data_IF_127375963691
#
_entry.id   IF_127375963691
#
_cell.length_a   1.000
_cell.length_b   1.000
_cell.length_c   1.000
_cell.angle_alpha   90.00
_cell.angle_beta   90.00
_cell.angle_gamma   90.00
#
_symmetry.space_group_name_H-M   'P 1'
#
loop_
_entity.id
_entity.type
_entity.pdbx_description
1 polymer ?
#
# COMPACT_ATOMS: atom_id res chain seq x y z
N UNK A 1 -6.76 1.40 -13.32
CA UNK A 1 -5.68 1.08 -12.91
C UNK A 1 -5.60 -0.48 -12.89
N UNK A 2 -4.14 -0.71 -13.74
CA UNK A 2 -3.97 -1.67 -14.53
C UNK A 2 -2.62 -2.54 -14.08
N UNK A 3 -1.91 -3.35 -14.47
CA UNK A 3 -0.41 -4.00 -14.13
C UNK A 3 -0.03 -2.91 -15.81
N UNK A 4 1.04 -2.55 -15.80
CA UNK A 4 1.79 -2.56 -16.99
C UNK A 4 2.24 -3.95 -17.53
N UNK A 5 1.82 -3.98 -18.96
CA UNK A 5 2.67 -5.37 -19.72
C UNK A 5 3.54 -5.67 -19.44
N UNK A 6 4.79 -4.86 -19.27
CA UNK A 6 6.37 -5.05 -18.58
C UNK A 6 6.25 -6.16 -17.66
N UNK A 7 5.50 -5.41 -16.39
CA UNK A 7 5.19 -6.26 -15.06
C UNK A 7 4.48 -7.72 -15.45
N UNK A 8 3.55 -7.33 -16.21
CA UNK A 8 2.47 -8.82 -16.63
C UNK A 8 3.75 -9.79 -17.17
N UNK A 9 4.81 -9.37 -17.73
CA UNK A 9 5.54 -10.82 -18.71
C UNK A 9 6.58 -10.82 -17.53
N UNK A 10 7.03 -9.71 -16.95
CA UNK A 10 8.05 -10.19 -15.94
C UNK A 10 7.65 -10.99 -14.95
N UNK A 11 6.44 -11.21 -14.12
CA UNK A 11 5.71 -11.47 -13.20
C UNK A 11 5.64 -13.21 -13.79
N UNK A 12 4.63 -13.09 -15.24
CA UNK A 12 5.14 -15.17 -15.92
C UNK A 12 5.81 -15.53 -16.01
N UNK A 13 7.24 -14.71 -16.24
CA UNK A 13 9.23 -15.23 -16.19
C UNK A 13 9.10 -15.67 -15.25
N UNK A 14 9.26 -15.43 -13.84
CA UNK A 14 9.20 -15.40 -12.52
C UNK A 14 8.34 -16.85 -12.14
N UNK A 15 7.14 -17.21 -12.39
CA UNK A 15 6.38 -18.32 -12.19
C UNK A 15 6.84 -19.45 -13.36
N UNK A 16 7.23 -19.43 -14.25
CA UNK A 16 7.76 -20.32 -15.17
C UNK A 16 9.14 -20.56 -14.49
N UNK A 17 9.81 -19.91 -13.71
CA UNK A 17 11.07 -20.17 -13.44
C UNK A 17 11.09 -20.61 -11.68
N UNK A 18 9.73 -20.66 -11.28
CA UNK A 18 9.61 -20.77 -9.61
C UNK A 18 9.10 -22.16 -9.93
N UNK A 19 7.80 -22.73 -10.67
CA UNK A 19 6.92 -23.99 -10.54
C UNK A 19 7.18 -25.07 -10.79
N UNK A 20 8.60 -25.15 -11.69
CA UNK A 20 9.34 -26.67 -12.57
C UNK A 20 9.72 -27.26 -11.12
N UNK A 21 10.88 -26.28 -10.51
CA UNK A 21 10.87 -27.23 -9.28
C UNK A 21 10.33 -27.25 -7.79
N UNK A 22 8.93 -27.42 -8.31
CA UNK A 22 7.87 -27.68 -6.79
C UNK A 22 7.30 -28.63 -7.49
N UNK A 23 6.63 -29.25 -6.49
CA UNK A 23 6.00 -30.92 -6.87
C UNK A 23 4.65 -30.44 -7.35
N UNK A 24 3.64 -29.22 -7.40
CA UNK A 24 2.98 -28.26 -8.36
C UNK A 24 3.19 -28.88 -9.74
N UNK A 25 4.28 -28.67 -10.26
CA UNK A 25 4.49 -29.04 -11.79
C UNK A 25 4.76 -30.65 -12.23
N UNK A 26 4.81 -31.04 -10.92
CA UNK A 26 4.43 -33.34 -11.53
C UNK A 26 3.90 -33.32 -12.88
N UNK A 27 3.68 -34.58 -13.23
CA UNK A 27 3.05 -35.05 -14.08
C UNK A 27 1.54 -35.42 -13.92
N UNK A 28 0.92 -34.30 -13.54
CA UNK A 28 -0.44 -34.65 -13.21
C UNK A 28 -1.50 -33.40 -13.35
N UNK A 29 -2.70 -33.76 -13.45
CA UNK A 29 -3.72 -33.27 -13.79
C UNK A 29 -4.53 -32.43 -12.54
N UNK A 30 -4.57 -31.28 -12.63
CA UNK A 30 -4.96 -30.38 -11.33
C UNK A 30 -5.99 -29.00 -11.77
N UNK A 31 -6.36 -28.36 -10.81
CA UNK A 31 -7.41 -27.05 -10.90
C UNK A 31 -6.01 -25.91 -11.55
N UNK A 32 -4.84 -26.09 -10.70
CA UNK A 32 -3.58 -25.52 -10.74
C UNK A 32 -2.95 -25.09 -12.08
N UNK A 33 -3.28 -26.19 -13.19
CA UNK A 33 -2.87 -26.43 -14.47
C UNK A 33 -3.47 -26.26 -15.21
N UNK A 34 -5.10 -26.30 -14.93
CA UNK A 34 -6.23 -26.07 -16.03
C UNK A 34 -6.87 -27.41 -15.92
N UNK A 35 -6.69 -28.37 -15.71
CA UNK A 35 -6.39 -30.25 -15.86
C UNK A 35 -5.61 -30.45 -16.93
N UNK A 36 -4.84 -29.66 -17.49
CA UNK A 36 -3.85 -30.27 -18.43
C UNK A 36 -2.41 -31.08 -17.81
N UNK A 37 -2.13 -32.14 -17.82
CA UNK A 37 -0.96 -33.13 -17.44
C UNK A 37 -0.04 -32.24 -17.99
N UNK A 38 0.91 -32.34 -16.89
CA UNK A 38 2.59 -31.18 -17.38
C UNK A 38 2.16 -30.14 -17.86
N UNK A 39 0.89 -29.32 -17.90
CA UNK A 39 0.53 -28.29 -18.07
C UNK A 39 1.24 -26.90 -17.16
N UNK A 40 1.30 -25.90 -17.96
CA UNK A 40 1.69 -24.88 -16.87
C UNK A 40 0.52 -24.25 -15.25
N UNK A 41 1.72 -23.79 -14.64
CA UNK A 41 0.60 -23.85 -13.58
C UNK A 41 0.20 -22.26 -13.16
N UNK A 42 -0.95 -21.88 -13.15
CA UNK A 42 -1.28 -20.49 -13.34
C UNK A 42 -2.18 -20.42 -12.22
N UNK A 43 -2.86 -21.15 -11.43
CA UNK A 43 -3.70 -21.38 -10.28
C UNK A 43 -3.25 -20.94 -8.97
N UNK A 44 -1.57 -20.60 -8.48
CA UNK A 44 -0.97 -20.14 -7.54
C UNK A 44 -0.38 -19.41 -7.00
N UNK A 45 0.08 -18.39 -6.19
CA UNK A 45 1.22 -17.91 -5.99
C UNK A 45 2.70 -18.65 -5.96
N UNK A 46 3.78 -17.98 -6.71
CA UNK A 46 4.84 -18.31 -6.73
C UNK A 46 5.44 -18.29 -5.05
N UNK A 47 5.14 -18.60 -4.47
CA UNK A 47 5.45 -18.45 -3.15
C UNK A 47 4.60 -18.98 -1.92
N UNK A 48 4.93 -19.38 -0.26
CA UNK A 48 4.07 -19.32 0.30
C UNK A 48 3.30 -18.72 0.76
N UNK A 49 2.28 -19.02 1.49
CA UNK A 49 1.10 -18.10 1.95
C UNK A 49 1.42 -16.50 2.53
N UNK A 50 2.28 -16.78 3.73
CA UNK A 50 2.96 -15.44 4.20
C UNK A 50 3.56 -14.73 3.79
N UNK A 51 4.40 -15.24 2.49
CA UNK A 51 4.95 -14.44 1.41
C UNK A 51 4.20 -13.54 0.34
N UNK A 52 2.65 -14.25 -0.10
CA UNK A 52 1.95 -13.43 -0.42
C UNK A 52 0.86 -12.25 0.21
N UNK A 53 0.70 -12.65 1.71
CA UNK A 53 0.28 -11.71 2.30
C UNK A 53 1.18 -10.61 2.90
N UNK A 54 2.86 -10.25 3.06
CA UNK A 54 3.41 -9.78 2.96
C UNK A 54 3.65 -8.50 1.81
N UNK A 55 3.94 -9.30 0.45
CA UNK A 55 3.96 -8.77 -0.61
C UNK A 55 2.74 -7.67 -0.75
N UNK A 56 0.98 -8.24 -0.59
CA UNK A 56 0.20 -7.71 -0.96
C UNK A 56 -0.15 -6.35 0.23
N UNK A 57 0.36 -6.37 1.38
CA UNK A 57 0.42 -5.13 2.83
C UNK A 57 1.23 -3.88 1.99
N UNK A 58 2.19 -4.17 1.38
CA UNK A 58 2.71 -2.57 0.28
C UNK A 58 2.87 -3.31 -1.13
N UNK A 59 2.05 -2.92 -1.73
CA UNK A 59 2.17 -3.10 -3.04
C UNK A 59 3.29 -2.28 -3.63
N UNK A 60 4.06 -2.83 -4.91
CA UNK A 60 4.86 -2.21 -5.69
C UNK A 60 3.93 -0.98 -6.97
N UNK A 61 3.66 0.20 -6.58
CA UNK A 61 3.11 0.88 -7.72
C UNK A 61 3.61 1.16 -8.25
N UNK A 62 5.13 1.10 -8.95
CA UNK A 62 6.06 1.10 -9.96
C UNK A 62 4.93 0.03 -11.22
N UNK A 63 5.06 -1.45 -10.55
CA UNK A 63 4.60 -1.89 -11.80
C UNK A 63 2.76 -1.61 -12.31
N UNK A 64 2.70 -0.74 -11.94
CA UNK A 64 1.20 -0.54 -12.54
C UNK A 64 1.12 0.99 -12.79
N UNK A 65 -0.06 1.04 -14.58
CA UNK A 65 -0.42 2.26 -15.08
C UNK A 65 -1.69 2.73 -14.55
N UNK A 66 -1.40 4.46 -13.71
CA UNK A 66 -2.08 4.94 -13.39
C UNK A 66 -2.66 5.85 -13.95
N UNK A 67 -3.66 6.45 -13.97
CA UNK A 67 -3.77 7.91 -14.45
C UNK A 67 -4.63 9.24 -13.20
N UNK A 68 -4.73 10.30 -12.88
CA UNK A 68 -4.99 10.72 -12.21
C UNK A 68 -6.90 10.94 -12.19
N UNK A 69 -7.82 10.77 -11.22
CA UNK A 69 -9.00 10.60 -11.78
C UNK A 69 -9.58 12.07 -11.74
N UNK A 70 -9.12 13.07 -11.26
CA UNK A 70 -8.95 14.26 -11.51
C UNK A 70 -9.68 14.81 -12.86
N UNK A 71 -10.31 15.84 -13.71
CA UNK A 71 -10.63 16.39 -14.61
C UNK A 71 -9.45 16.92 -14.99
N UNK A 72 -8.67 17.84 -14.17
CA UNK A 72 -7.84 18.86 -14.22
C UNK A 72 -6.64 18.22 -14.86
N UNK A 73 -6.29 16.47 -14.40
CA UNK A 73 -5.05 15.92 -15.00
C UNK A 73 -3.74 15.85 -14.01
N UNK A 74 -4.32 17.18 -12.69
CA UNK A 74 -2.64 17.43 -11.79
C UNK A 74 -2.79 16.50 -10.83
N UNK A 75 -1.53 15.77 -11.08
CA UNK A 75 -0.67 14.70 -10.19
C UNK A 75 -1.28 15.25 -8.45
N UNK A 76 -1.18 16.34 -8.16
CA UNK A 76 -1.43 17.31 -6.97
C UNK A 76 -2.87 17.48 -6.68
N UNK A 77 -3.75 17.34 -7.31
CA UNK A 77 -5.04 17.75 -6.97
C UNK A 77 -5.82 17.16 -5.89
N UNK A 78 -4.88 15.99 -5.18
CA UNK A 78 -5.75 15.21 -3.78
C UNK A 78 -5.38 16.31 -2.82
N UNK A 79 -4.46 17.24 -2.51
CA UNK A 79 -3.93 18.27 -1.88
C UNK A 79 -4.86 18.93 -1.47
N UNK A 80 -6.08 19.06 -2.59
CA UNK A 80 -7.18 19.88 -2.04
C UNK A 80 -7.03 21.29 -2.20
N UNK A 81 -7.48 22.44 -1.32
CA UNK A 81 -7.26 24.09 -1.25
C UNK A 81 -6.16 24.04 -0.51
N UNK A 82 -4.86 23.22 -0.13
CA UNK A 82 -4.29 23.27 0.91
C UNK A 82 -4.80 23.73 2.27
N UNK A 83 -5.79 23.90 2.95
CA UNK A 83 -5.25 23.98 4.43
C UNK A 83 -6.22 22.62 5.09
N UNK A 84 -5.98 22.60 6.23
CA UNK A 84 -6.73 21.62 6.79
C UNK A 84 -7.99 22.04 7.39
N UNK A 85 -8.70 21.30 8.31
CA UNK A 85 -10.16 21.48 8.89
C UNK A 85 -9.60 22.45 10.15
N UNK A 86 -8.54 22.47 10.65
CA UNK A 86 -8.11 23.33 12.25
C UNK A 86 -7.61 24.54 11.74
N UNK A 87 -7.17 24.51 10.24
CA UNK A 87 -6.44 26.08 10.09
C UNK A 87 -7.72 26.70 9.86
N UNK A 88 -8.97 26.20 9.08
CA UNK A 88 -9.86 27.05 8.79
C UNK A 88 -11.17 26.96 9.65
N UNK A 89 -11.04 26.42 10.75
CA UNK A 89 -11.71 26.78 12.24
C UNK A 89 -11.25 28.04 13.17
N UNK A 90 -10.08 28.01 12.72
CA UNK A 90 -9.41 29.30 13.59
C UNK A 90 -9.52 30.57 12.86
N UNK A 91 -9.59 30.57 11.24
CA UNK A 91 -9.84 31.25 10.28
C UNK A 91 -11.16 32.15 10.40
N UNK A 92 -11.91 31.28 10.40
CA UNK A 92 -13.37 31.41 10.11
C UNK A 92 -13.81 32.41 11.33
N UNK A 93 -13.14 32.27 12.91
CA UNK A 93 -13.74 32.33 14.41
C UNK A 93 -14.91 31.47 14.74
N UNK A 94 -14.54 30.38 14.51
CA UNK A 94 -15.79 29.72 15.00
C UNK A 94 -16.52 29.37 16.38
N UNK A 95 -16.86 30.10 17.03
CA UNK A 95 -16.80 30.13 18.30
C UNK A 95 -17.15 28.75 19.19
N UNK A 96 -16.47 28.77 20.40
CA UNK A 96 -16.81 27.04 21.16
C UNK A 96 -15.86 26.11 20.84
N UNK A 97 -15.18 26.39 19.55
CA UNK A 97 -13.82 24.99 19.14
C UNK A 97 -12.70 25.85 19.53
N UNK A 98 -12.40 25.10 20.61
CA UNK A 98 -11.00 25.35 21.08
C UNK A 98 -10.55 24.15 20.47
N UNK A 99 -9.37 24.72 19.32
CA UNK A 99 -8.37 24.57 18.37
C UNK A 99 -6.87 24.94 18.72
N UNK A 100 -6.58 23.18 19.74
CA UNK A 100 -5.13 23.33 19.81
C UNK A 100 -4.17 22.85 18.00
N UNK A 101 -3.62 23.85 17.78
CA UNK A 101 -2.63 23.53 16.45
C UNK A 101 -1.10 22.65 16.73
N UNK A 102 -1.23 22.83 18.67
CA UNK A 102 0.43 22.52 18.86
C UNK A 102 0.25 21.42 20.26
N UNK A 103 -0.43 20.81 20.01
CA UNK A 103 -0.59 19.46 20.97
C UNK A 103 0.54 18.90 21.88
N UNK A 104 1.72 19.13 20.79
CA UNK A 104 2.72 18.75 21.87
C UNK A 104 3.48 19.62 22.18
N UNK A 105 3.26 20.96 22.16
CA UNK A 105 4.01 22.00 23.24
C UNK A 105 3.54 22.28 24.67
N UNK A 106 4.11 21.35 25.19
CA UNK A 106 3.47 21.45 26.44
C UNK A 106 4.40 21.97 27.60
N UNK A 107 3.92 23.13 28.29
CA UNK A 107 4.83 23.94 29.33
C UNK A 107 5.51 22.75 30.11
N UNK A 108 5.19 21.51 30.86
CA UNK A 108 5.88 20.73 31.52
C UNK A 108 6.79 20.01 30.81
N UNK A 109 7.12 20.00 29.61
CA UNK A 109 8.34 19.22 28.84
C UNK A 109 9.42 20.09 28.78
N UNK A 110 9.58 21.73 28.97
CA UNK A 110 10.25 22.93 29.61
C UNK A 110 11.13 22.75 30.82
N UNK A 111 10.01 22.15 31.88
CA UNK A 111 10.60 21.89 32.78
C UNK A 111 11.14 20.24 33.21
N UNK A 112 11.35 19.79 32.41
CA UNK A 112 12.25 18.27 32.81
C UNK A 112 11.15 17.30 33.77
N UNK A 113 9.59 17.34 32.89
CA UNK A 113 8.83 16.85 34.18
C UNK A 113 7.66 16.16 32.96
N UNK A 114 8.76 15.53 31.85
CA UNK A 114 8.36 14.70 30.57
C UNK A 114 8.95 13.80 30.44
N UNK A 115 8.36 12.77 30.46
CA UNK A 115 8.79 11.46 30.32
C UNK A 115 8.79 11.48 28.97
N UNK A 116 9.93 11.26 28.10
CA UNK A 116 9.89 11.46 26.98
C UNK A 116 9.00 9.78 26.02
N UNK A 117 9.44 8.94 26.63
CA UNK A 117 9.35 7.33 26.53
C UNK A 117 8.02 7.14 26.13
N UNK A 118 6.37 7.94 26.78
CA UNK A 118 5.14 8.36 26.97
C UNK A 118 5.13 9.25 25.88
N UNK A 119 5.94 9.96 25.19
CA UNK A 119 5.48 10.86 24.03
C UNK A 119 5.93 10.21 22.39
N UNK A 120 6.22 8.87 22.64
CA UNK A 120 6.79 8.78 21.22
C UNK A 120 5.85 6.79 20.78
N UNK A 121 5.48 6.41 22.52
CA UNK A 121 5.17 5.44 21.96
C UNK A 121 3.07 5.34 22.17
N UNK A 122 2.84 6.60 22.04
CA UNK A 122 1.40 6.71 22.21
C UNK A 122 0.15 6.27 21.05
#
# INVERSE_FOLDING_TARGET
MAPSAAATRDFRAYCEAFFPRTVMSHHCSSWYNGGIKGGRIHGLWPGSGAHVDLVRKEPRWEDFEYTYWNAQGNRFGWLGNGWTTKDVLVTNGTEGVEVDLTPWLRVEAFHNKVDLKDYHER
#
